data_IF_209215096785
#
_entry.id   IF_209215096785
#
_cell.length_a   1.000
_cell.length_b   1.000
_cell.length_c   1.000
_cell.angle_alpha   90.00
_cell.angle_beta   90.00
_cell.angle_gamma   90.00
#
_symmetry.space_group_name_H-M   'P 1'
#
loop_
_entity.id
_entity.type
_entity.pdbx_description
1 polymer ?
#
# COMPACT_ATOMS: atom_id res chain seq x y z
N UNK A 1 -5.16 -37.32 8.94
CA UNK A 1 -5.26 -36.12 9.62
C UNK A 1 -5.87 -35.12 8.87
N UNK A 2 -6.72 -34.47 8.74
CA UNK A 2 -7.06 -32.95 7.30
C UNK A 2 -6.49 -32.06 8.75
N UNK A 3 -4.92 -31.56 7.53
CA UNK A 3 -4.48 -30.54 8.05
C UNK A 3 -5.33 -29.20 7.85
N UNK A 4 -5.75 -28.49 9.09
CA UNK A 4 -6.45 -26.99 8.31
C UNK A 4 -4.98 -26.22 7.85
N UNK A 5 -5.35 -26.00 6.37
CA UNK A 5 -4.27 -25.25 5.50
C UNK A 5 -4.92 -24.17 5.40
N UNK A 6 -3.98 -22.89 5.39
CA UNK A 6 -4.75 -21.75 5.79
C UNK A 6 -5.50 -21.09 3.81
N UNK A 7 -6.32 -20.76 4.05
CA UNK A 7 -7.22 -20.38 2.77
C UNK A 7 -6.49 -18.87 2.44
N UNK A 8 -6.12 -18.84 0.85
CA UNK A 8 -5.34 -17.91 0.19
C UNK A 8 -6.76 -16.86 -0.38
N UNK A 9 -7.04 -15.57 0.60
CA UNK A 9 -8.08 -14.73 -0.43
C UNK A 9 -7.79 -13.95 -1.14
N UNK A 10 -8.71 -13.49 -1.64
CA UNK A 10 -8.48 -12.55 -3.00
C UNK A 10 -9.58 -11.41 -2.86
N UNK A 11 -8.80 -10.03 -2.84
CA UNK A 11 -9.44 -9.00 -2.16
C UNK A 11 -9.77 -8.21 -3.87
N UNK A 12 -10.77 -7.61 -4.32
CA UNK A 12 -10.96 -6.89 -4.88
C UNK A 12 -11.96 -5.36 -4.56
N UNK A 13 -11.99 -4.11 -4.15
CA UNK A 13 -12.70 -2.84 -3.85
C UNK A 13 -12.57 -2.17 -4.84
N UNK A 14 -14.23 -1.54 -4.30
CA UNK A 14 -14.79 -0.65 -5.40
C UNK A 14 -13.90 0.64 -4.69
N UNK A 15 -13.53 1.27 -5.80
CA UNK A 15 -13.50 3.19 -4.73
C UNK A 15 -13.67 4.01 -6.38
N UNK A 16 -14.36 4.67 -5.83
CA UNK A 16 -15.34 5.64 -6.88
C UNK A 16 -14.71 6.46 -7.80
N UNK A 17 -13.26 6.94 -6.94
CA UNK A 17 -12.94 7.70 -8.07
C UNK A 17 -11.44 6.98 -9.38
N UNK A 18 -11.71 5.68 -8.98
CA UNK A 18 -10.94 4.89 -9.55
C UNK A 18 -11.66 3.76 -10.23
N UNK A 19 -11.17 3.73 -11.26
CA UNK A 19 -11.73 2.58 -12.55
C UNK A 19 -11.01 1.98 -12.91
N UNK A 20 -10.59 0.78 -13.11
CA UNK A 20 -9.93 0.09 -14.04
C UNK A 20 -11.00 -0.39 -14.69
N UNK A 21 -11.17 -0.16 -15.91
CA UNK A 21 -11.56 -0.03 -17.26
C UNK A 21 -11.24 -1.61 -18.14
N UNK A 22 -10.22 -1.71 -18.81
CA UNK A 22 -9.84 -2.79 -19.18
C UNK A 22 -8.48 -3.09 -19.24
N UNK A 23 -8.04 -3.90 -19.62
CA UNK A 23 -6.58 -4.27 -19.03
C UNK A 23 -6.21 -5.87 -20.54
N UNK A 24 -4.91 -5.56 -20.89
CA UNK A 24 -4.38 -6.50 -21.76
C UNK A 24 -3.01 -6.04 -22.84
N UNK A 25 -2.87 -7.11 -23.48
CA UNK A 25 -1.20 -6.57 -23.97
C UNK A 25 -0.12 -5.86 -23.43
N UNK A 26 -0.18 -5.98 -22.23
CA UNK A 26 0.82 -5.46 -21.09
C UNK A 26 0.15 -4.27 -20.50
N UNK A 27 -0.69 -3.99 -20.88
CA UNK A 27 -1.16 -2.48 -20.70
C UNK A 27 -2.82 -2.54 -19.73
N UNK A 28 -2.76 -1.80 -18.79
CA UNK A 28 -3.95 -1.28 -18.46
C UNK A 28 -4.47 0.23 -18.36
N UNK A 29 -6.01 0.19 -19.07
CA UNK A 29 -6.78 1.42 -18.98
C UNK A 29 -7.46 1.73 -18.40
N UNK A 30 -7.05 2.82 -17.13
CA UNK A 30 -7.89 3.26 -15.95
C UNK A 30 -8.43 4.46 -15.84
N UNK A 31 -9.35 4.35 -15.22
CA UNK A 31 -9.98 6.09 -14.78
C UNK A 31 -9.22 6.48 -13.24
N UNK A 32 -8.88 7.44 -13.08
CA UNK A 32 -8.27 7.96 -11.60
C UNK A 32 -9.24 9.41 -12.21
N UNK A 33 -10.61 9.54 -11.29
CA UNK A 33 -11.43 10.52 -11.19
C UNK A 33 -11.47 11.27 -13.26
N UNK A 34 -11.51 12.23 -13.21
CA UNK A 34 -11.34 12.73 -14.45
C UNK A 34 -10.85 12.32 -15.46
N UNK A 35 -9.74 11.83 -15.59
CA UNK A 35 -8.72 11.49 -15.96
C UNK A 35 -8.46 9.61 -16.79
N UNK A 36 -8.46 9.21 -17.75
CA UNK A 36 -8.52 8.24 -18.24
C UNK A 36 -6.65 8.14 -19.13
N UNK A 37 -6.27 7.42 -18.13
CA UNK A 37 -5.15 6.96 -18.83
C UNK A 37 -4.53 5.65 -19.21
N UNK A 38 -3.46 5.23 -19.84
CA UNK A 38 -3.22 4.27 -20.39
C UNK A 38 -1.73 4.20 -19.59
N UNK A 39 -1.38 2.66 -18.75
CA UNK A 39 -0.32 2.52 -18.24
C UNK A 39 0.64 0.72 -18.41
N UNK A 40 1.56 1.10 -18.71
CA UNK A 40 2.26 -0.25 -18.41
C UNK A 40 2.04 -1.58 -17.43
N UNK A 41 1.70 -2.50 -17.61
CA UNK A 41 0.86 -3.57 -16.70
C UNK A 41 1.31 -4.93 -17.27
N UNK A 42 2.71 -5.34 -16.81
CA UNK A 42 3.32 -6.76 -17.66
C UNK A 42 2.97 -7.71 -16.71
N UNK A 43 1.85 -7.75 -16.36
CA UNK A 43 0.96 -9.11 -15.60
C UNK A 43 -0.15 -9.34 -16.69
N UNK A 44 -0.64 -8.02 -17.32
CA UNK A 44 -1.80 -8.51 -18.20
C UNK A 44 -1.48 -9.40 -19.23
N UNK A 45 -1.21 -10.59 -19.87
CA UNK A 45 -1.00 -11.13 -20.41
C UNK A 45 -2.30 -11.41 -21.75
N UNK A 46 -3.39 -11.19 -21.45
CA UNK A 46 -4.30 -11.40 -21.61
C UNK A 46 -4.27 -10.28 -23.17
N UNK A 47 -5.61 -10.30 -23.65
CA UNK A 47 -6.15 -9.40 -25.41
C UNK A 47 -6.91 -8.38 -24.20
N UNK A 48 -7.08 -7.35 -23.92
CA UNK A 48 -8.19 -6.70 -24.34
C UNK A 48 -9.09 -6.53 -24.66
N UNK A 49 -10.68 -6.33 -23.79
CA UNK A 49 -11.59 -7.02 -24.25
C UNK A 49 -12.55 -5.54 -24.71
N UNK A 50 -12.24 -4.31 -24.54
CA UNK A 50 -12.47 -3.01 -25.34
C UNK A 50 -11.93 -2.80 -26.59
N UNK A 51 -12.62 -1.99 -28.02
CA UNK A 51 -12.04 -1.78 -29.03
C UNK A 51 -11.24 -0.82 -29.08
N UNK A 52 -10.20 -0.98 -29.73
CA UNK A 52 -9.06 -0.17 -29.78
C UNK A 52 -9.56 1.68 -29.36
N UNK A 53 -11.11 1.61 -30.07
CA UNK A 53 -11.60 3.35 -29.75
C UNK A 53 -11.61 3.74 -28.37
N UNK A 54 -12.38 2.56 -27.76
CA UNK A 54 -11.94 3.14 -26.19
C UNK A 54 -10.93 3.81 -25.33
N UNK A 55 -9.66 2.81 -25.62
CA UNK A 55 -8.47 3.06 -25.31
C UNK A 55 -7.62 4.18 -26.41
N UNK A 56 -8.03 4.76 -27.05
CA UNK A 56 -7.83 6.05 -28.03
C UNK A 56 -8.36 7.52 -27.06
N UNK A 57 -9.40 7.13 -26.10
CA UNK A 57 -10.10 8.29 -25.39
C UNK A 57 -8.89 8.37 -24.32
N UNK A 58 -8.18 7.69 -23.74
CA UNK A 58 -6.92 7.96 -22.78
C UNK A 58 -6.25 9.52 -23.33
N UNK A 59 -6.11 9.77 -21.90
CA UNK A 59 -5.50 11.76 -21.78
C UNK A 59 -4.06 11.41 -22.22
N UNK A 60 -3.44 10.64 -21.34
CA UNK A 60 -1.85 10.28 -21.26
C UNK A 60 -1.82 8.66 -21.26
N UNK A 61 -0.65 8.71 -21.77
CA UNK A 61 0.26 7.09 -21.61
C UNK A 61 1.71 6.89 -21.08
N UNK A 62 1.51 6.07 -20.52
CA UNK A 62 3.28 6.07 -19.73
C UNK A 62 3.02 4.61 -20.20
N UNK A 63 4.19 4.09 -21.11
CA UNK A 63 4.78 3.00 -22.16
C UNK A 63 5.78 2.08 -21.11
N UNK A 64 6.23 2.23 -20.36
CA UNK A 64 7.11 1.68 -19.30
C UNK A 64 8.40 1.63 -19.84
N UNK A 65 8.98 2.88 -20.49
CA UNK A 65 10.07 2.77 -21.61
C UNK A 65 11.63 3.02 -20.83
N UNK A 66 12.32 2.96 -21.29
CA UNK A 66 13.55 3.28 -20.62
C UNK A 66 13.84 5.20 -19.65
N UNK A 67 12.88 5.85 -20.86
CA UNK A 67 12.61 6.93 -20.20
C UNK A 67 12.10 7.51 -19.36
N UNK A 68 11.27 6.38 -19.20
CA UNK A 68 9.91 6.63 -18.01
C UNK A 68 9.12 7.66 -18.15
N UNK A 69 8.86 8.72 -19.35
CA UNK A 69 7.64 9.46 -19.28
C UNK A 69 6.72 9.71 -19.89
N UNK A 70 5.86 9.96 -19.64
CA UNK A 70 4.15 10.30 -19.97
C UNK A 70 3.84 11.06 -21.69
N UNK A 71 3.25 10.61 -22.10
CA UNK A 71 2.93 10.84 -23.49
C UNK A 71 1.51 11.37 -23.68
N UNK A 72 1.15 13.00 -23.41
CA UNK A 72 0.07 13.37 -23.42
C UNK A 72 -0.43 13.65 -24.41
N UNK A 73 -2.14 13.40 -25.11
CA UNK A 73 -2.54 13.21 -26.03
C UNK A 73 -3.75 14.64 -26.21
N UNK A 74 -3.32 15.40 -25.06
CA UNK A 74 -4.31 16.75 -24.95
C UNK A 74 -3.85 17.19 -23.59
N UNK A 75 -4.46 18.44 -23.55
CA UNK A 75 -3.67 19.54 -22.50
C UNK A 75 -4.71 18.77 -21.06
N UNK A 76 -3.42 18.36 -20.15
CA UNK A 76 -3.83 18.29 -18.88
C UNK A 76 -3.60 18.80 -18.12
N UNK A 77 -3.83 18.85 -16.32
CA UNK A 77 -3.70 19.60 -15.48
C UNK A 77 -2.36 18.48 -14.70
N UNK A 78 -0.82 18.93 -14.50
CA UNK A 78 -0.61 18.43 -13.85
C UNK A 78 -0.51 17.61 -12.54
N UNK A 79 -1.45 17.92 -12.03
CA UNK A 79 -2.10 17.56 -10.62
C UNK A 79 -3.67 17.43 -10.47
N UNK A 80 -4.65 16.16 -10.02
CA UNK A 80 -5.88 16.75 -10.14
C UNK A 80 -6.00 15.76 -8.32
N UNK A 81 -7.20 16.54 -8.10
CA UNK A 81 -7.82 15.43 -6.89
C UNK A 81 -8.81 14.05 -6.40
N UNK A 82 -8.05 13.74 -5.73
CA UNK A 82 -9.17 12.04 -5.99
C UNK A 82 -9.26 12.45 -4.39
N UNK A 83 -10.90 11.89 -4.37
CA UNK A 83 -11.35 11.51 -2.80
C UNK A 83 -11.43 10.03 -2.32
N UNK A 84 -11.15 9.90 -0.97
CA UNK A 84 -11.01 8.33 -0.67
C UNK A 84 -11.72 9.16 1.05
N UNK A 85 -12.77 8.18 1.09
CA UNK A 85 -13.48 8.45 2.41
C UNK A 85 -13.75 9.85 2.93
N UNK A 86 -12.49 10.49 4.09
CA UNK A 86 -12.29 11.96 4.22
C UNK A 86 -11.50 12.41 3.93
N UNK A 87 -10.41 11.95 3.07
CA UNK A 87 -9.14 12.08 2.68
C UNK A 87 -9.11 13.11 1.23
N UNK A 88 -8.48 14.25 1.23
CA UNK A 88 -8.09 14.39 -0.27
C UNK A 88 -6.98 13.74 -0.72
N UNK A 89 -6.88 13.39 -1.78
CA UNK A 89 -5.56 12.88 -2.12
C UNK A 89 -5.27 13.48 -3.49
N UNK A 90 -3.95 13.94 -3.34
CA UNK A 90 -3.27 14.34 -5.06
C UNK A 90 -3.05 13.06 -5.55
N UNK A 91 -3.21 13.32 -7.24
CA UNK A 91 -2.60 12.52 -8.20
C UNK A 91 -2.03 13.22 -8.85
N UNK A 92 -0.79 12.89 -9.46
CA UNK A 92 0.08 13.86 -10.61
C UNK A 92 0.42 12.99 -11.03
N UNK A 93 0.77 13.33 -12.66
CA UNK A 93 1.88 13.05 -13.77
C UNK A 93 3.13 13.43 -13.72
N UNK A 94 4.02 12.20 -12.99
CA UNK A 94 5.47 12.16 -12.56
C UNK A 94 6.56 12.28 -13.81
N UNK A 95 7.60 12.84 -14.13
CA UNK A 95 8.46 12.84 -14.80
C UNK A 95 9.26 11.59 -15.17
N UNK A 96 9.75 10.88 -14.25
CA UNK A 96 10.28 9.34 -14.35
C UNK A 96 9.55 8.02 -13.70
N UNK A 97 8.06 8.14 -13.12
CA UNK A 97 7.42 7.43 -12.64
C UNK A 97 5.98 7.21 -13.50
N UNK A 98 5.90 5.62 -13.92
CA UNK A 98 4.31 5.55 -13.98
C UNK A 98 3.45 5.60 -12.96
N UNK A 99 4.00 6.03 -11.67
CA UNK A 99 2.74 5.64 -10.51
C UNK A 99 2.26 7.12 -10.69
N UNK A 100 0.70 7.78 -10.15
CA UNK A 100 0.08 8.22 -9.84
C UNK A 100 0.09 8.75 -8.90
N UNK A 101 0.24 8.40 -7.59
CA UNK A 101 0.46 8.71 -6.32
C UNK A 101 -0.50 8.04 -5.64
N UNK A 102 -1.09 7.25 -5.89
CA UNK A 102 -2.04 6.04 -5.17
C UNK A 102 -1.96 4.85 -5.73
N UNK A 103 -1.86 3.71 -4.96
CA UNK A 103 -2.19 2.33 -5.63
C UNK A 103 -3.91 1.40 -5.34
N UNK A 104 -4.71 2.31 -6.40
CA UNK A 104 -6.33 1.65 -5.78
C UNK A 104 -6.74 0.29 -5.14
N UNK A 105 -5.77 -0.96 -5.86
CA UNK A 105 -6.28 -1.96 -4.82
C UNK A 105 -6.01 -1.91 -3.30
N UNK A 106 -5.51 -1.31 -2.76
CA UNK A 106 -4.79 -0.69 -0.91
C UNK A 106 -5.99 -0.32 -0.28
N UNK A 107 -7.41 0.23 -1.33
CA UNK A 107 -8.53 0.42 -0.75
C UNK A 107 -9.14 -0.32 0.21
N UNK A 108 -9.10 -1.54 0.02
CA UNK A 108 -9.06 -2.79 0.91
C UNK A 108 -8.54 -2.88 1.73
N UNK A 109 -7.39 -2.89 2.09
CA UNK A 109 -5.86 -2.72 3.24
C UNK A 109 -6.62 -0.90 4.10
N UNK A 110 -7.10 -0.05 3.05
CA UNK A 110 -7.80 1.41 3.87
C UNK A 110 -8.55 1.18 4.71
N UNK A 111 -9.61 0.80 4.26
CA UNK A 111 -11.24 0.21 4.91
C UNK A 111 -10.40 -0.41 6.17
N UNK A 112 -9.62 -1.78 5.84
CA UNK A 112 -9.49 -2.95 6.95
C UNK A 112 -8.71 -1.62 8.30
N UNK A 113 -7.73 -1.24 7.46
CA UNK A 113 -6.85 -0.39 8.76
C UNK A 113 -7.62 0.16 9.22
N UNK A 114 -9.07 1.20 9.01
CA UNK A 114 -9.77 1.88 9.55
C UNK A 114 -10.86 1.42 10.52
N UNK A 115 -10.83 0.13 10.39
CA UNK A 115 -11.65 -0.83 10.82
C UNK A 115 -11.21 -1.50 11.88
N UNK A 116 -9.64 -2.15 12.08
CA UNK A 116 -8.85 -2.57 13.46
C UNK A 116 -8.47 -0.83 14.14
N UNK A 117 -8.70 -0.22 13.64
CA UNK A 117 -8.30 1.25 14.47
C UNK A 117 -9.51 1.63 15.17
N UNK A 118 -10.90 1.31 14.78
CA UNK A 118 -12.35 1.58 15.23
C UNK A 118 -12.49 0.73 16.23
N UNK A 119 -12.02 -0.75 16.48
CA UNK A 119 -12.28 -1.51 16.93
C UNK A 119 -11.47 -1.64 18.07
N UNK A 120 -10.17 -0.95 18.53
CA UNK A 120 -9.53 -0.83 19.60
C UNK A 120 -9.85 -0.10 20.32
N UNK A 121 -10.31 -0.10 21.80
CA UNK A 121 -10.24 0.92 22.38
C UNK A 121 -9.77 1.70 22.89
N UNK A 122 -8.59 1.53 22.24
CA UNK A 122 -7.04 2.91 22.72
C UNK A 122 -7.27 4.01 21.99
N UNK A 123 -7.14 5.21 22.82
CA UNK A 123 -7.61 6.39 22.49
C UNK A 123 -6.54 7.13 21.75
N UNK A 124 -5.31 6.21 21.76
CA UNK A 124 -3.74 6.48 20.85
C UNK A 124 -3.51 5.27 20.71
N UNK A 125 -3.77 4.55 19.68
CA UNK A 125 -2.76 3.38 18.83
C UNK A 125 -1.79 4.04 18.25
N UNK A 126 -0.66 3.37 18.49
CA UNK A 126 0.60 3.53 17.59
C UNK A 126 0.54 2.86 16.26
N UNK A 127 0.55 3.25 15.15
CA UNK A 127 0.66 2.78 13.88
C UNK A 127 2.37 3.32 13.57
N UNK A 128 2.99 2.49 12.89
CA UNK A 128 4.35 2.36 12.34
C UNK A 128 4.04 2.22 10.78
N UNK A 129 3.88 2.75 9.93
CA UNK A 129 4.25 2.67 8.60
C UNK A 129 5.37 3.13 7.74
N UNK A 130 5.85 1.60 7.52
CA UNK A 130 7.13 1.75 6.83
C UNK A 130 7.19 1.32 5.07
N UNK A 131 7.96 2.24 4.35
CA UNK A 131 8.09 2.46 2.92
C UNK A 131 6.69 2.92 2.82
N UNK A 132 5.97 4.07 3.22
CA UNK A 132 4.61 4.53 3.39
C UNK A 132 4.18 5.26 2.01
N UNK A 133 5.63 5.13 1.36
CA UNK A 133 4.78 6.52 0.12
C UNK A 133 4.58 7.69 0.17
N UNK A 134 3.43 7.94 -0.50
CA UNK A 134 2.31 9.26 -0.11
C UNK A 134 1.29 9.42 0.46
N UNK A 135 2.01 8.07 1.63
CA UNK A 135 1.10 8.29 3.06
C UNK A 135 -0.36 8.00 3.18
N UNK A 136 -0.96 7.63 1.86
CA UNK A 136 -2.58 7.25 2.12
C UNK A 136 -2.83 6.35 3.43
N UNK A 137 -2.31 5.64 3.67
CA UNK A 137 -2.65 4.40 4.79
C UNK A 137 -2.46 5.19 5.80
N UNK A 138 -1.46 6.16 6.25
CA UNK A 138 -0.97 6.60 7.56
C UNK A 138 -2.42 8.01 7.48
N UNK A 139 -2.63 8.35 6.34
CA UNK A 139 -3.64 9.57 6.49
C UNK A 139 -4.72 8.65 6.90
N UNK A 140 -5.47 7.73 6.59
CA UNK A 140 -6.79 6.95 7.16
C UNK A 140 -6.37 6.30 8.19
N UNK A 141 -5.45 5.82 9.07
CA UNK A 141 -5.24 5.55 10.24
C UNK A 141 -4.97 6.67 10.82
N UNK A 142 -4.44 7.60 11.03
CA UNK A 142 -4.74 8.83 11.57
C UNK A 142 -5.82 9.56 11.53
N UNK A 143 -6.58 10.03 10.82
CA UNK A 143 -8.20 10.36 10.49
C UNK A 143 -8.92 9.02 11.31
N UNK A 144 -8.90 7.96 11.56
CA UNK A 144 -9.42 7.34 12.54
C UNK A 144 -9.29 7.65 13.73
N UNK A 145 -8.12 8.58 13.75
CA UNK A 145 -7.41 8.41 15.67
C UNK A 145 -6.50 7.45 16.25
N UNK A 146 -5.50 7.41 15.32
CA UNK A 146 -4.16 6.73 15.61
C UNK A 146 -3.50 7.85 15.75
N UNK A 147 -2.17 7.85 16.37
CA UNK A 147 -0.90 8.62 15.97
C UNK A 147 -0.01 7.92 15.19
N UNK A 148 0.32 8.16 13.96
CA UNK A 148 1.26 7.57 13.22
C UNK A 148 2.57 7.90 13.44
N UNK A 149 3.91 7.15 12.57
CA UNK A 149 4.41 7.31 12.47
C UNK A 149 4.91 6.74 11.24
N UNK A 150 5.27 8.29 10.25
CA UNK A 150 5.31 7.57 8.32
C UNK A 150 6.49 7.61 8.53
N UNK A 151 7.38 6.22 7.82
CA UNK A 151 8.77 6.53 7.04
C UNK A 151 9.14 6.25 5.57
N UNK A 152 9.35 6.63 4.88
CA UNK A 152 10.04 6.77 3.81
C UNK A 152 11.50 7.33 3.27
N UNK A 153 11.75 6.36 2.15
CA UNK A 153 13.47 7.23 2.08
C UNK A 153 13.58 8.18 1.23
N UNK A 154 11.87 8.15 0.43
CA UNK A 154 12.06 9.68 -0.56
C UNK A 154 11.89 10.62 -0.02
N UNK A 155 12.46 11.63 0.08
CA UNK A 155 12.05 13.15 0.55
C UNK A 155 10.75 13.95 -0.35
N UNK A 156 10.84 13.26 -1.31
CA UNK A 156 10.04 13.63 -2.37
C UNK A 156 8.09 13.30 -1.95
N UNK A 157 8.62 11.73 -1.84
CA UNK A 157 6.85 11.24 -1.42
C UNK A 157 6.34 11.93 -0.10
N UNK A 158 7.84 11.80 0.61
CA UNK A 158 6.83 12.11 2.18
C UNK A 158 6.69 13.67 1.97
N UNK A 159 7.07 14.57 1.17
CA UNK A 159 6.24 15.62 1.00
C UNK A 159 5.07 15.70 0.58
N UNK A 160 5.42 14.98 -0.53
CA UNK A 160 3.78 14.79 -1.27
C UNK A 160 2.46 13.94 -0.05
N UNK A 161 3.07 13.19 1.08
CA UNK A 161 2.64 12.75 1.80
C UNK A 161 2.22 13.93 2.83
N UNK A 162 2.84 14.99 3.20
CA UNK A 162 2.17 15.95 3.58
C UNK A 162 1.02 16.64 2.95
N UNK A 163 1.87 16.96 2.03
CA UNK A 163 0.58 17.76 0.98
C UNK A 163 -0.89 17.23 1.03
N UNK A 164 -0.79 15.86 0.87
CA UNK A 164 -2.27 15.05 1.11
C UNK A 164 -2.86 15.39 2.50
N UNK A 165 -1.97 15.70 3.16
CA UNK A 165 -2.26 15.88 5.00
C UNK A 165 -3.02 17.19 5.27
N UNK A 166 -2.11 17.98 4.60
CA UNK A 166 -3.13 19.20 4.30
C UNK A 166 -4.50 19.57 3.61
N UNK A 167 -4.40 18.87 2.55
CA UNK A 167 -5.55 18.88 1.38
C UNK A 167 -6.42 18.29 1.87
N UNK A 168 -6.40 17.48 2.55
CA UNK A 168 -7.64 16.51 3.16
C UNK A 168 -8.00 17.36 5.33
N UNK A 169 -7.40 18.42 5.29
CA UNK A 169 -7.67 19.11 6.67
C UNK A 169 -6.97 18.28 7.55
N UNK A 170 -6.26 17.88 7.54
CA UNK A 170 -5.72 16.89 8.73
C UNK A 170 -4.66 17.19 9.23
N UNK A 171 -3.91 18.50 9.14
CA UNK A 171 -2.65 19.27 9.75
C UNK A 171 -2.41 18.93 11.13
N UNK A 172 -3.32 18.93 11.96
CA UNK A 172 -3.79 18.82 13.46
C UNK A 172 -3.22 17.42 13.96
N UNK A 173 -3.27 16.61 12.87
CA UNK A 173 -3.57 14.85 13.02
C UNK A 173 -2.01 13.98 13.48
N UNK A 174 -1.99 13.67 14.40
CA UNK A 174 -0.60 13.13 15.22
C UNK A 174 0.17 12.47 13.99
N UNK A 175 0.48 13.23 13.23
CA UNK A 175 1.65 12.62 11.74
C UNK A 175 3.21 12.55 12.21
N UNK A 176 3.82 12.02 12.51
CA UNK A 176 5.48 11.99 12.90
C UNK A 176 5.75 11.36 11.12
N UNK A 177 5.91 12.43 10.20
CA UNK A 177 6.53 12.54 8.95
C UNK A 177 8.43 11.98 9.00
N UNK A 178 8.90 10.92 8.49
CA UNK A 178 10.22 10.87 8.60
C UNK A 178 10.79 10.52 7.10
N UNK A 179 11.81 11.20 6.91
CA UNK A 179 12.77 10.85 5.33
C UNK A 179 13.70 9.95 6.18
N UNK A 180 13.73 8.74 6.11
CA UNK A 180 15.00 7.68 6.24
C UNK A 180 15.02 6.47 5.73
N UNK A 181 16.22 5.86 5.81
CA UNK A 181 16.26 4.30 5.87
C UNK A 181 15.24 3.56 6.40
N UNK A 182 14.36 2.26 6.23
CA UNK A 182 13.47 2.20 7.09
C UNK A 182 13.99 0.90 8.22
N UNK A 183 15.05 0.09 8.02
CA UNK A 183 15.84 -0.69 8.55
C UNK A 183 16.56 0.47 9.54
N UNK A 184 17.38 1.08 9.41
CA UNK A 184 18.18 2.18 10.24
C UNK A 184 16.84 2.88 11.42
N UNK A 185 15.72 2.95 10.53
CA UNK A 185 14.73 3.63 11.42
C UNK A 185 14.39 2.93 12.52
N UNK A 186 14.03 1.72 12.45
CA UNK A 186 14.00 0.82 13.45
C UNK A 186 14.39 0.58 14.18
N UNK A 187 16.15 0.07 13.93
CA UNK A 187 17.41 0.28 14.90
C UNK A 187 17.63 1.41 15.90
N UNK A 188 17.14 2.77 15.28
CA UNK A 188 17.23 3.53 16.47
C UNK A 188 15.84 3.60 17.14
N UNK A 189 14.85 3.38 16.98
CA UNK A 189 13.60 3.20 17.43
C UNK A 189 13.61 2.06 18.71
N UNK A 190 14.31 1.25 18.52
CA UNK A 190 14.65 0.03 19.17
C UNK A 190 15.40 0.50 20.28
N UNK A 191 16.69 1.38 20.24
CA UNK A 191 17.84 1.57 20.62
C UNK A 191 17.11 3.08 21.91
N UNK A 192 16.56 3.58 21.57
CA UNK A 192 15.23 4.29 22.15
C UNK A 192 14.16 3.95 23.12
N UNK A 193 14.09 2.25 23.43
CA UNK A 193 12.94 1.77 23.58
C UNK A 193 11.62 2.54 23.13
N UNK A 194 11.39 2.50 21.82
CA UNK A 194 9.76 2.78 21.48
C UNK A 194 9.21 1.49 21.29
N UNK A 195 7.92 1.68 21.14
CA UNK A 195 7.07 0.76 21.02
C UNK A 195 5.84 1.28 20.00
N UNK A 196 5.49 0.15 19.26
CA UNK A 196 4.16 0.44 18.41
C UNK A 196 3.00 -0.85 18.70
N UNK A 197 1.97 -0.16 18.55
CA UNK A 197 0.74 -1.33 18.53
C UNK A 197 -0.01 -1.99 17.23
N UNK A 198 0.75 -1.32 16.29
CA UNK A 198 0.61 -1.55 15.41
C UNK A 198 1.72 -1.22 14.16
N UNK A 199 2.06 -2.21 13.43
CA UNK A 199 3.12 -1.83 11.43
C UNK A 199 2.30 -2.47 10.45
N UNK A 200 2.42 -1.03 9.89
CA UNK A 200 2.34 -1.45 8.33
C UNK A 200 3.70 -1.77 7.42
N UNK A 201 3.56 -2.88 6.79
CA UNK A 201 4.92 -2.61 5.95
C UNK A 201 4.64 -3.00 4.78
N UNK A 202 5.20 -2.10 3.07
CA UNK A 202 5.20 -2.31 1.93
C UNK A 202 6.32 -2.06 1.42
N UNK A 203 7.52 -3.17 1.48
CA UNK A 203 8.97 -3.11 0.89
C UNK A 203 8.78 -3.01 -0.15
N UNK A 204 9.23 -2.57 -1.09
CA UNK A 204 10.03 -2.45 -2.76
C UNK A 204 10.72 -3.72 -2.72
N UNK A 205 10.68 -4.43 -3.98
CA UNK A 205 11.55 -5.78 -4.20
C UNK A 205 13.25 -5.13 -4.21
N UNK A 206 13.24 -3.53 -4.85
CA UNK A 206 14.56 -3.20 -4.59
C UNK A 206 14.09 -1.78 -4.43
N UNK A 207 15.16 -1.27 -4.08
CA UNK A 207 15.10 0.29 -3.44
C UNK A 207 16.62 1.37 -2.74
N UNK A 208 16.49 2.10 -2.60
CA UNK A 208 17.55 2.99 -2.11
C UNK A 208 17.23 3.61 -0.62
N UNK A 209 18.08 3.59 0.27
CA UNK A 209 17.53 4.83 1.53
C UNK A 209 18.53 6.27 1.28
N UNK A 210 17.90 7.29 1.82
CA UNK A 210 18.53 8.48 1.30
C UNK A 210 20.11 8.61 1.10
N UNK A 211 20.93 8.19 2.20
CA UNK A 211 22.19 7.69 1.67
C UNK A 211 22.59 6.58 0.47
N UNK A 212 22.09 6.52 0.04
CA UNK A 212 22.28 4.99 -0.77
C UNK A 212 22.76 4.15 -0.26
N UNK A 213 21.93 3.82 1.00
CA UNK A 213 21.58 2.37 1.30
C UNK A 213 21.33 1.17 0.29
N UNK A 214 21.62 0.32 0.00
CA UNK A 214 21.12 -0.88 -0.85
C UNK A 214 19.97 -1.04 0.11
N UNK A 215 18.45 -1.43 -0.49
CA UNK A 215 17.85 -2.34 -0.36
C UNK A 215 16.86 -3.54 -1.21
N UNK A 216 17.29 -4.82 -0.84
CA UNK A 216 17.13 -5.43 -1.66
C UNK A 216 16.32 -6.42 -0.88
N UNK A 217 14.65 -7.12 -0.93
CA UNK A 217 14.18 -7.88 0.15
C UNK A 217 14.59 -8.86 0.15
N UNK A 218 15.18 -9.71 -0.80
CA UNK A 218 15.53 -11.27 -0.46
C UNK A 218 16.47 -11.18 0.00
N UNK A 219 17.31 -10.13 0.93
CA UNK A 219 18.43 -10.10 1.62
C UNK A 219 18.24 -9.37 2.91
N UNK A 220 16.81 -8.43 3.14
CA UNK A 220 16.30 -7.78 4.01
C UNK A 220 15.96 -7.70 4.65
N UNK A 221 14.20 -8.43 4.13
CA UNK A 221 12.98 -8.83 4.54
C UNK A 221 13.27 -9.45 6.04
N UNK A 222 13.69 -10.84 6.08
CA UNK A 222 13.89 -11.55 7.66
C UNK A 222 14.41 -10.45 8.78
N UNK A 223 15.50 -9.69 8.58
CA UNK A 223 16.05 -8.81 9.71
C UNK A 223 15.26 -8.02 9.75
N UNK A 224 14.67 -7.17 8.88
CA UNK A 224 13.70 -5.91 9.11
C UNK A 224 12.64 -6.28 10.02
N UNK A 225 12.01 -7.77 9.79
CA UNK A 225 10.35 -8.37 10.51
C UNK A 225 10.93 -8.29 12.40
N UNK A 226 12.41 -9.21 12.30
CA UNK A 226 12.96 -9.23 13.80
C UNK A 226 12.81 -8.23 14.46
N UNK A 227 14.06 -7.24 13.56
CA UNK A 227 13.60 -5.68 14.12
C UNK A 227 12.13 -5.07 14.44
N UNK A 228 11.60 -5.26 13.54
CA UNK A 228 10.10 -4.78 13.68
C UNK A 228 9.07 -5.77 14.97
N UNK A 229 9.50 -6.99 14.92
CA UNK A 229 9.23 -7.36 16.48
C UNK A 229 9.35 -6.93 17.64
N UNK A 230 10.30 -6.07 17.80
CA UNK A 230 11.10 -5.74 18.92
C UNK A 230 10.53 -4.38 19.35
N UNK A 231 10.09 -3.90 17.83
CA UNK A 231 9.01 -2.66 18.38
C UNK A 231 7.93 -2.86 18.57
N UNK A 232 7.44 -4.08 18.63
CA UNK A 232 5.82 -4.55 18.81
C UNK A 232 5.49 -4.09 20.26
N UNK A 233 4.32 -3.24 20.74
CA UNK A 233 4.18 -3.36 22.25
C UNK A 233 3.64 -4.96 22.75
N UNK A 234 3.52 -4.56 23.87
CA UNK A 234 3.27 -5.98 24.85
C UNK A 234 1.98 -6.25 24.25
N UNK A 235 0.92 -5.53 23.43
CA UNK A 235 -0.86 -6.17 23.28
C UNK A 235 -0.74 -5.34 21.77
N UNK A 236 0.01 -5.71 20.82
CA UNK A 236 -0.22 -5.32 19.64
C UNK A 236 -1.69 -5.61 19.13
N UNK A 237 -1.90 -4.37 18.39
CA UNK A 237 -3.43 -4.61 17.69
C UNK A 237 -3.10 -5.45 16.41
N UNK A 238 -2.43 -4.75 15.33
CA UNK A 238 -2.15 -5.27 14.20
C UNK A 238 -1.32 -5.48 13.35
N UNK A 239 -0.61 -6.43 12.25
CA UNK A 239 0.75 -6.31 11.09
C UNK A 239 0.05 -6.58 9.99
N UNK A 240 0.58 -5.42 9.08
CA UNK A 240 -0.25 -6.02 7.76
C UNK A 240 1.13 -5.43 7.11
N UNK A 241 1.12 -6.23 6.30
CA UNK A 241 2.73 -6.45 4.84
C UNK A 241 1.79 -6.56 3.31
N UNK A 242 2.50 -5.78 2.83
CA UNK A 242 2.44 -5.86 1.37
C UNK A 242 3.18 -6.57 -0.05
N UNK A 243 3.21 -7.26 -0.61
CA UNK A 243 4.40 -7.05 -1.40
C UNK A 243 3.65 -7.13 -3.25
N UNK A 244 4.83 -6.57 -3.39
CA UNK A 244 4.43 -6.38 -5.31
C UNK A 244 4.88 -7.71 -6.12
N UNK A 245 5.74 -8.21 -5.47
CA UNK A 245 6.59 -9.37 -6.09
C UNK A 245 5.45 -10.54 -6.10
N UNK A 246 4.71 -10.14 -7.17
CA UNK A 246 3.91 -11.91 -7.24
C UNK A 246 4.51 -13.58 -7.81
N UNK A 247 5.95 -13.38 -7.90
CA UNK A 247 6.37 -14.05 -8.33
C UNK A 247 6.47 -15.46 -6.95
N UNK A 248 6.63 -15.04 -6.23
CA UNK A 248 5.76 -15.59 -4.75
C UNK A 248 4.70 -15.75 -4.46
N UNK A 249 4.37 -17.33 -2.74
CA UNK A 249 3.20 -16.87 -2.87
C UNK A 249 2.49 -16.38 -1.80
N UNK A 250 1.37 -15.86 -1.60
CA UNK A 250 1.06 -15.20 -0.15
C UNK A 250 1.52 -16.27 0.66
N UNK A 251 1.68 -17.65 0.39
CA UNK A 251 2.11 -19.10 1.99
C UNK A 251 3.53 -17.83 2.31
N UNK A 252 4.25 -17.49 2.05
CA UNK A 252 5.58 -16.90 2.23
C UNK A 252 4.84 -15.89 3.24
N UNK A 253 4.05 -14.94 3.53
CA UNK A 253 4.08 -14.11 4.17
C UNK A 253 2.93 -14.33 5.38
N UNK A 254 2.38 -15.96 4.94
CA UNK A 254 1.85 -16.88 6.40
C UNK A 254 2.78 -17.18 6.95
N UNK A 255 3.97 -17.56 6.20
CA UNK A 255 4.94 -18.08 7.35
C UNK A 255 5.74 -17.26 7.91
N UNK A 256 6.31 -15.94 7.23
CA UNK A 256 6.69 -14.92 7.82
C UNK A 256 6.25 -14.37 8.79
N UNK A 257 4.85 -14.06 8.78
CA UNK A 257 3.59 -13.37 10.04
C UNK A 257 3.63 -14.67 11.15
N UNK A 258 3.50 -16.08 11.16
CA UNK A 258 3.54 -16.96 12.04
C UNK A 258 4.65 -17.07 12.95
N UNK A 259 6.23 -16.69 12.01
CA UNK A 259 7.66 -16.46 12.97
C UNK A 259 7.18 -14.95 14.21
N UNK A 260 7.18 -13.69 13.25
CA UNK A 260 7.16 -12.20 14.00
C UNK A 260 6.01 -12.56 14.74
N UNK A 261 4.94 -13.41 14.74
CA UNK A 261 3.89 -13.15 16.04
C UNK A 261 4.05 -14.57 16.81
N UNK A 262 4.71 -14.97 17.00
CA UNK A 262 4.61 -16.44 17.47
C UNK A 262 4.58 -16.69 18.51
N UNK A 263 4.84 -15.30 19.30
CA UNK A 263 4.47 -15.38 21.06
C UNK A 263 3.08 -14.26 21.44
N UNK A 264 2.20 -13.94 20.41
CA UNK A 264 1.50 -13.62 20.52
C UNK A 264 -0.42 -14.06 19.68
N UNK A 265 -0.94 -14.13 20.84
CA UNK A 265 -2.40 -14.40 20.61
C UNK A 265 -3.30 -13.80 18.91
N UNK A 266 -3.34 -14.48 18.02
CA UNK A 266 -4.16 -13.64 16.90
C UNK A 266 -4.29 -14.84 15.93
N UNK A 267 -4.91 -14.39 14.49
CA UNK A 267 -5.11 -14.75 13.32
C UNK A 267 -4.55 -14.44 12.43
N UNK A 268 -3.81 -15.13 11.85
CA UNK A 268 -3.24 -14.84 10.58
C UNK A 268 -4.29 -15.30 9.33
N UNK A 269 -4.60 -13.77 8.35
CA UNK A 269 -5.03 -13.97 7.11
C UNK A 269 -3.86 -13.86 5.71
N UNK A 270 -3.98 -14.09 5.09
CA UNK A 270 -3.21 -14.24 3.55
C UNK A 270 -4.19 -13.97 2.34
N UNK A 271 -3.25 -13.18 1.50
CA UNK A 271 -3.94 -13.55 -0.13
C UNK A 271 -3.45 -12.42 -0.89
N UNK A 272 -4.42 -11.90 -2.14
CA UNK A 272 -3.96 -11.57 -2.79
C UNK A 272 -5.20 -10.14 -3.06
N UNK A 273 -4.54 -9.07 -3.48
CA UNK A 273 -5.15 -7.59 -3.60
C UNK A 273 -5.20 -7.70 -5.53
N UNK A 274 -6.57 -6.90 -6.04
CA UNK A 274 -6.61 -7.15 -7.38
C UNK A 274 -7.43 -6.07 -7.86
N UNK A 275 -7.21 -5.84 -9.09
CA UNK A 275 -8.59 -5.17 -9.59
C UNK A 275 -9.59 -5.74 -10.52
N UNK A 276 -10.55 -5.67 -10.52
CA UNK A 276 -11.78 -6.54 -11.73
C UNK A 276 -11.86 -5.04 -12.85
N UNK A 277 -11.57 -5.42 -13.72
CA UNK A 277 -11.65 -4.66 -15.24
C UNK A 277 -13.58 -4.57 -14.88
N UNK A 278 -13.79 -2.88 -15.37
CA UNK A 278 -15.49 -2.79 -16.00
C UNK A 278 -15.83 -3.78 -16.81
N UNK A 279 -14.70 -3.53 -17.68
CA UNK A 279 -15.32 -4.53 -19.45
C UNK A 279 -14.88 -5.93 -19.28
N UNK A 280 -14.35 -6.41 -18.54
CA UNK A 280 -13.84 -8.04 -18.46
C UNK A 280 -14.24 -8.41 -16.98
N UNK A 281 -14.71 -10.41 -17.17
CA UNK A 281 -14.34 -10.60 -15.96
C UNK A 281 -12.49 -11.40 -15.23
N UNK A 282 -11.95 -10.95 -16.16
CA UNK A 282 -10.34 -11.16 -16.22
C UNK A 282 -9.65 -10.10 -15.19
N UNK A 283 -9.86 -11.21 -13.93
CA UNK A 283 -8.69 -10.12 -13.18
C UNK A 283 -7.75 -9.69 -12.95
N UNK A 284 -7.03 -8.69 -12.60
CA UNK A 284 -6.06 -8.45 -12.93
C UNK A 284 -5.08 -8.42 -11.31
N UNK A 285 -3.96 -9.71 -10.78
CA UNK A 285 -3.69 -9.38 -9.41
C UNK A 285 -2.90 -8.46 -9.07
N UNK A 286 -2.56 -7.84 -8.31
CA UNK A 286 -1.68 -6.33 -8.41
C UNK A 286 -0.45 -7.18 -7.09
N UNK A 287 -0.89 -6.71 -6.31
CA UNK A 287 0.04 -7.69 -4.69
C UNK A 287 -0.53 -8.33 -3.84
N UNK A 288 0.54 -9.58 -3.48
CA UNK A 288 0.16 -9.66 -1.93
C UNK A 288 0.00 -9.80 -0.96
N UNK A 289 -0.86 -9.91 0.04
CA UNK A 289 -0.68 -9.80 1.49
C UNK A 289 -0.89 -10.87 2.66
N UNK A 290 -0.81 -9.99 3.58
CA UNK A 290 -0.65 -11.26 4.47
C UNK A 290 -1.22 -10.22 5.89
N UNK A 291 -1.41 -10.19 6.71
CA UNK A 291 -2.11 -9.67 8.05
C UNK A 291 -2.33 -10.65 9.14
N UNK A 292 -1.75 -10.31 10.17
CA UNK A 292 -2.15 -10.44 11.54
C UNK A 292 -3.12 -9.92 12.51
N UNK A 293 -3.46 -10.33 12.60
CA UNK A 293 -5.04 -9.22 13.96
C UNK A 293 -5.12 -9.70 15.03
N UNK A 294 -4.85 -9.18 16.57
CA UNK A 294 -4.70 -9.56 17.56
C UNK A 294 -6.32 -9.86 18.06
N UNK A 295 -6.47 -11.42 18.43
CA UNK A 295 -7.30 -11.85 19.24
C UNK A 295 -8.24 -11.48 20.34
N UNK A 296 -7.83 -10.05 20.66
CA UNK A 296 -8.60 -9.24 21.55
C UNK A 296 -9.71 -7.96 20.55
N UNK A 297 -8.98 -7.85 19.40
CA UNK A 297 -10.09 -7.29 18.12
C UNK A 297 -10.57 -8.19 17.65
N UNK A 298 -10.82 -9.44 17.42
CA UNK A 298 -11.69 -10.48 16.56
C UNK A 298 -13.11 -9.94 17.86
N UNK A 299 -14.24 -9.73 16.92
CA UNK A 299 -15.62 -9.59 17.98
C UNK A 299 -16.20 -10.96 17.92
N UNK A 300 -15.36 -12.08 17.84
CA UNK A 300 -16.20 -13.37 18.19
C UNK A 300 -15.38 -14.23 19.65
N UNK A 301 -15.75 -13.30 20.98
CA UNK A 301 -15.65 -13.66 22.56
C UNK A 301 -16.84 -13.13 22.61
#
# INVERSE_FOLDING_TARGET
>A
MTHNLPTIQVYCDEWDEYELLDSGNRQKLERFGRYVVIREELKAWWKPELPPSEWKQAVAIHSGDERGAWEFRRKVASEWELHFDRLTLEARFTATSKHVGVFPEQAAHWRWIAEQIQRDERTNLRVLNLFGYTGVASLVAASYGAAVTHVDAAKGVVAWGRENQERSGLSDLPIRWIVDDAMKFVEREIRRERQYDAILLDPPSFGRGPNKELWKIEHRLGDLLDACRQLLSDKPAFVLMTLYSLEQSSLLLANLLREMMRDFSGSIEIGELTLKPKASDTILPMSLFGRWTSQNLSADA
#
